data_IF_026625743981
#
_entry.id   IF_026625743981
#
_cell.length_a   1.000
_cell.length_b   1.000
_cell.length_c   1.000
_cell.angle_alpha   90.00
_cell.angle_beta   90.00
_cell.angle_gamma   90.00
#
_symmetry.space_group_name_H-M   'P 1'
#
loop_
_entity.id
_entity.type
_entity.pdbx_description
1 polymer ?
#
# COMPACT_ATOMS: atom_id res chain seq x y z
N UNK A 1 19.18 10.53 -11.36
CA UNK A 1 20.10 9.83 -10.14
C UNK A 1 19.42 8.58 -9.54
N UNK A 2 19.83 8.01 -8.73
CA UNK A 2 19.05 7.07 -8.24
C UNK A 2 17.87 7.23 -7.17
N UNK A 3 16.50 6.30 -7.43
CA UNK A 3 15.64 6.66 -6.91
C UNK A 3 16.35 6.57 -5.45
N UNK A 4 15.32 7.51 -4.14
CA UNK A 4 15.77 7.05 -3.07
C UNK A 4 14.19 6.60 -2.41
N UNK A 5 14.52 5.46 -1.74
CA UNK A 5 13.78 4.92 -0.68
C UNK A 5 13.19 5.52 0.53
N UNK A 6 12.28 6.09 0.66
CA UNK A 6 11.81 6.44 2.04
C UNK A 6 11.16 4.92 2.94
N UNK A 7 12.04 4.78 3.88
CA UNK A 7 11.41 3.73 4.71
C UNK A 7 10.36 4.01 5.87
N UNK A 8 10.27 2.87 6.59
CA UNK A 8 8.86 3.86 7.55
C UNK A 8 9.74 4.87 8.74
N UNK A 9 11.15 4.38 8.68
CA UNK A 9 11.43 5.60 9.86
C UNK A 9 11.78 6.50 8.86
N UNK A 10 11.82 6.80 7.96
CA UNK A 10 12.04 8.49 7.21
C UNK A 10 10.83 8.77 6.60
N UNK A 11 9.69 7.69 7.01
CA UNK A 11 8.09 8.48 6.79
C UNK A 11 8.06 8.87 8.23
N UNK A 12 8.07 8.24 9.55
CA UNK A 12 7.61 8.76 10.60
C UNK A 12 8.00 9.98 10.86
N UNK A 13 9.33 10.46 10.60
CA UNK A 13 10.27 11.06 11.07
C UNK A 13 9.67 12.57 10.37
N UNK A 14 9.13 12.62 8.75
CA UNK A 14 8.58 13.10 7.90
C UNK A 14 7.06 13.67 8.25
N UNK A 15 6.68 12.64 8.59
CA UNK A 15 5.41 12.96 9.32
C UNK A 15 5.24 13.79 10.68
N UNK A 16 6.31 13.21 11.40
CA UNK A 16 6.36 13.88 12.69
C UNK A 16 6.43 15.93 12.64
N UNK A 17 7.38 15.85 11.73
CA UNK A 17 7.95 17.38 11.47
C UNK A 17 6.81 18.14 10.75
N UNK A 18 6.35 16.89 10.14
CA UNK A 18 5.10 18.19 8.83
C UNK A 18 3.84 18.70 10.02
N UNK A 19 3.29 17.31 11.06
CA UNK A 19 1.97 17.54 11.28
C UNK A 19 2.32 18.09 12.82
N UNK A 20 3.05 18.31 12.98
CA UNK A 20 4.09 19.05 14.69
C UNK A 20 3.85 17.85 15.95
N UNK A 21 4.50 16.85 15.40
CA UNK A 21 3.74 15.76 16.44
C UNK A 21 5.14 15.65 16.85
N UNK A 22 5.45 14.34 17.63
CA UNK A 22 6.87 13.34 18.07
C UNK A 22 6.69 12.19 17.44
N UNK A 23 7.93 11.84 17.16
CA UNK A 23 7.78 10.83 16.47
C UNK A 23 7.45 9.46 16.67
N UNK A 24 7.43 9.59 17.90
CA UNK A 24 6.35 8.28 19.09
C UNK A 24 4.87 8.78 18.54
N UNK A 25 4.56 9.74 18.12
CA UNK A 25 2.68 10.06 18.31
C UNK A 25 2.83 9.94 16.83
N UNK A 26 3.63 10.47 15.98
CA UNK A 26 3.12 10.06 14.26
C UNK A 26 3.13 8.52 14.31
N UNK A 27 4.56 7.90 14.76
CA UNK A 27 4.83 6.53 14.73
C UNK A 27 3.29 5.30 15.09
N UNK A 28 2.45 6.41 16.49
CA UNK A 28 1.56 5.32 16.73
C UNK A 28 0.53 5.77 15.70
N UNK A 29 0.33 6.93 15.22
CA UNK A 29 -0.55 7.03 13.90
C UNK A 29 -0.68 5.98 13.12
N UNK A 30 0.71 6.13 12.56
CA UNK A 30 1.19 5.47 11.43
C UNK A 30 0.66 3.41 11.41
N UNK A 31 1.46 3.27 12.98
CA UNK A 31 0.50 2.07 13.41
C UNK A 31 -0.79 1.59 13.47
N UNK A 32 -1.53 2.69 13.99
CA UNK A 32 -3.01 2.63 14.01
C UNK A 32 -3.72 2.53 12.85
N UNK A 33 -3.29 3.13 12.09
CA UNK A 33 -4.02 3.28 10.36
C UNK A 33 -3.31 2.02 9.92
N UNK A 34 -2.61 1.07 10.17
CA UNK A 34 -2.34 -0.10 9.52
C UNK A 34 -3.09 -1.10 10.11
N UNK A 35 -3.25 -1.01 11.40
CA UNK A 35 -3.85 -1.73 12.24
C UNK A 35 -5.53 -1.96 11.64
N UNK A 36 -6.09 -0.30 11.59
CA UNK A 36 -7.40 -0.36 10.95
C UNK A 36 -7.73 -0.71 9.53
N UNK A 37 -6.64 -0.85 8.82
CA UNK A 37 -6.41 -1.70 7.52
C UNK A 37 -6.73 -2.87 7.71
N UNK A 38 -6.05 -3.81 8.45
CA UNK A 38 -6.27 -4.55 8.33
C UNK A 38 -7.49 -5.23 9.32
N UNK A 39 -8.28 -4.79 9.74
CA UNK A 39 -9.24 -4.67 10.36
C UNK A 39 -10.50 -4.69 9.22
N UNK A 40 -10.26 -3.62 8.61
CA UNK A 40 -11.29 -3.65 7.40
C UNK A 40 -11.24 -4.32 6.38
N UNK A 41 -10.01 -5.00 6.09
CA UNK A 41 -9.57 -6.04 4.64
C UNK A 41 -10.26 -7.36 5.28
N UNK A 42 -9.86 -7.23 6.72
CA UNK A 42 -9.68 -8.87 7.35
C UNK A 42 -11.34 -9.42 6.86
N UNK A 43 -12.63 -7.81 7.18
CA UNK A 43 -13.80 -8.38 6.98
C UNK A 43 -14.47 -8.09 5.64
N UNK A 44 -13.24 -7.88 4.66
CA UNK A 44 -13.77 -7.82 3.06
C UNK A 44 -14.38 -6.69 2.73
N UNK A 45 -14.68 -5.44 4.34
CA UNK A 45 -15.01 -4.54 3.53
C UNK A 45 -13.43 -3.88 2.46
N UNK A 46 -13.51 -2.74 1.77
CA UNK A 46 -13.03 -2.08 1.31
C UNK A 46 -12.34 -0.50 2.20
N UNK A 47 -11.09 0.25 1.98
CA UNK A 47 -10.48 1.06 2.67
C UNK A 47 -10.68 2.32 1.80
N UNK A 48 -11.32 3.24 1.49
CA UNK A 48 -10.83 4.39 0.64
C UNK A 48 -10.57 5.84 1.84
N UNK A 49 -9.35 6.08 0.98
CA UNK A 49 -8.82 7.48 1.76
C UNK A 49 -9.10 8.74 0.09
N UNK A 50 -10.25 9.55 0.51
CA UNK A 50 -10.42 10.31 -0.48
C UNK A 50 -9.18 11.30 -0.98
N UNK A 51 -8.72 11.09 -2.39
CA UNK A 51 -8.24 11.83 -2.42
C UNK A 51 -6.22 11.40 -2.64
N UNK A 52 -6.52 10.22 -1.87
CA UNK A 52 -5.27 9.67 -2.21
C UNK A 52 -5.04 8.19 -2.25
N UNK A 53 -5.87 7.62 -1.58
CA UNK A 53 -5.61 5.66 -2.60
C UNK A 53 -6.88 4.88 -1.44
N UNK A 54 -6.68 3.80 -2.18
CA UNK A 54 -8.10 3.18 -2.37
C UNK A 54 -7.79 1.73 -1.32
N UNK A 55 -7.76 0.93 -0.86
CA UNK A 55 -7.45 -0.41 -0.45
C UNK A 55 -8.34 -1.44 -0.60
N UNK A 56 -8.41 -2.57 -1.40
CA UNK A 56 -9.67 -3.72 -1.14
C UNK A 56 -8.87 -4.97 -1.32
N UNK A 57 -9.64 -5.88 -0.70
CA UNK A 57 -9.56 -7.18 -0.67
C UNK A 57 -10.29 -7.97 -1.86
N UNK A 58 -9.34 -8.66 -2.35
CA UNK A 58 -9.42 -9.49 -4.27
C UNK A 58 -9.12 -10.91 -3.60
N UNK A 59 -10.42 -11.57 -3.89
CA UNK A 59 -9.86 -13.04 -3.56
C UNK A 59 -9.73 -13.73 -4.98
N UNK A 60 -8.67 -13.85 -5.18
CA UNK A 60 -8.49 -15.12 -6.83
C UNK A 60 -8.90 -16.63 -5.85
N UNK A 61 -9.63 -17.04 -7.50
CA UNK A 61 -9.79 -18.70 -7.49
C UNK A 61 -8.81 -19.43 -7.90
N UNK A 62 -8.86 -20.72 -7.06
CA UNK A 62 -8.11 -22.14 -7.56
C UNK A 62 -7.78 -21.51 -8.89
N UNK A 63 -6.59 -22.05 -9.33
CA UNK A 63 -6.10 -22.05 -10.92
C UNK A 63 -4.94 -23.04 -10.96
N UNK A 64 -4.58 -23.61 -11.77
CA UNK A 64 -3.85 -24.30 -12.53
C UNK A 64 -2.77 -22.68 -12.95
N UNK A 65 -1.28 -23.04 -11.99
CA UNK A 65 0.06 -22.92 -12.21
C UNK A 65 0.74 -24.05 -13.55
N UNK A 66 1.94 -23.49 -14.15
CA UNK A 66 3.15 -24.64 -14.01
C UNK A 66 3.92 -24.13 -13.89
N UNK A 67 5.29 -25.31 -13.47
CA UNK A 67 6.00 -24.82 -12.97
C UNK A 67 6.91 -24.50 -14.42
N UNK A 68 7.73 -23.48 -14.38
CA UNK A 68 8.75 -23.20 -16.17
C UNK A 68 9.98 -23.78 -15.97
N UNK A 69 10.05 -24.88 -14.93
CA UNK A 69 11.45 -25.15 -15.09
C UNK A 69 11.00 -26.70 -15.98
N UNK A 70 9.91 -27.70 -14.84
CA UNK A 70 9.87 -28.90 -15.22
C UNK A 70 8.91 -29.29 -16.39
N UNK A 71 7.70 -27.84 -16.45
CA UNK A 71 6.54 -28.01 -17.30
C UNK A 71 5.34 -28.37 -16.54
N UNK A 72 5.09 -28.80 -15.43
CA UNK A 72 4.56 -29.50 -14.28
C UNK A 72 3.14 -28.47 -14.22
N UNK A 73 2.11 -28.53 -14.14
CA UNK A 73 0.68 -28.49 -13.48
C UNK A 73 0.93 -28.16 -12.19
N UNK A 74 0.82 -27.14 -11.48
CA UNK A 74 0.73 -27.41 -10.18
C UNK A 74 -0.71 -26.36 -9.81
N UNK A 75 -0.89 -27.13 -8.74
CA UNK A 75 -2.43 -26.34 -8.28
C UNK A 75 -2.58 -25.04 -7.53
N UNK A 76 -3.00 -23.75 -7.62
CA UNK A 76 -2.73 -22.82 -6.86
C UNK A 76 -3.90 -22.35 -6.71
N UNK A 77 -4.17 -22.58 -5.05
CA UNK A 77 -5.25 -22.70 -4.04
C UNK A 77 -5.90 -20.94 -4.31
N UNK A 78 -7.59 -20.87 -3.60
CA UNK A 78 -7.94 -19.85 -3.97
C UNK A 78 -7.22 -18.96 -2.88
N UNK A 79 -7.10 -17.70 -2.84
CA UNK A 79 -6.30 -16.69 -1.93
C UNK A 79 -7.02 -15.38 -1.76
N UNK A 80 -6.76 -14.73 -0.43
CA UNK A 80 -6.92 -13.15 -0.35
C UNK A 80 -5.64 -12.71 -0.66
N UNK A 81 -6.21 -11.01 -1.87
CA UNK A 81 -5.03 -10.42 -2.15
C UNK A 81 -5.49 -8.85 -1.34
N UNK A 82 -4.76 -8.38 -1.10
CA UNK A 82 -5.07 -7.38 -1.05
C UNK A 82 -4.05 -6.39 -2.26
N UNK A 83 -5.28 -5.39 -2.38
CA UNK A 83 -4.59 -4.61 -4.10
C UNK A 83 -4.98 -3.04 -3.32
N UNK A 84 -4.07 -1.89 -3.83
CA UNK A 84 -4.16 -0.61 -3.47
C UNK A 84 -4.07 0.20 -4.92
N UNK A 85 -4.90 0.73 -4.73
CA UNK A 85 -5.24 2.09 -5.99
C UNK A 85 -5.21 3.62 -5.51
N UNK A 86 -4.30 4.15 -6.37
CA UNK A 86 -3.67 5.30 -6.17
C UNK A 86 -4.85 6.46 -6.51
N UNK A 87 -5.65 7.31 -5.89
CA UNK A 87 -6.58 8.16 -6.30
C UNK A 87 -5.93 9.27 -7.46
N UNK A 88 -7.35 9.99 -8.23
CA UNK A 88 -7.10 10.43 -9.44
C UNK A 88 -6.03 11.78 -9.13
N UNK A 89 -6.68 12.61 -8.17
CA UNK A 89 -6.23 13.53 -7.51
C UNK A 89 -4.51 13.31 -6.97
N UNK A 90 -4.21 12.10 -6.75
CA UNK A 90 -2.74 12.03 -5.98
C UNK A 90 -1.93 11.70 -7.18
N UNK A 91 -2.59 10.90 -8.51
CA UNK A 91 -1.67 10.94 -9.28
C UNK A 91 -1.48 12.23 -10.11
N UNK A 92 -2.75 12.84 -9.94
CA UNK A 92 -2.51 14.58 -10.93
C UNK A 92 -1.77 15.41 -9.84
N UNK A 93 -1.79 15.44 -8.81
CA UNK A 93 -0.90 16.31 -7.57
C UNK A 93 0.78 15.72 -7.97
N UNK A 94 0.79 14.11 -8.14
CA UNK A 94 2.58 14.11 -8.27
C UNK A 94 3.06 14.63 -9.47
N UNK A 95 1.85 14.64 -10.73
CA UNK A 95 2.43 15.14 -12.04
C UNK A 95 2.70 16.12 -11.95
N UNK A 96 2.26 17.52 -11.31
CA UNK A 96 2.15 18.62 -11.38
C UNK A 96 3.30 19.54 -10.50
N UNK A 97 3.55 18.33 -9.52
CA UNK A 97 5.01 18.69 -8.74
C UNK A 97 5.93 19.02 -9.46
N UNK A 98 7.15 19.38 -8.79
CA UNK A 98 8.24 19.74 -9.39
C UNK A 98 9.06 18.43 -9.84
N UNK A 99 9.48 18.48 -10.98
CA UNK A 99 9.55 17.48 -11.61
C UNK A 99 10.73 16.11 -10.95
N UNK A 100 10.33 15.07 -11.26
CA UNK A 100 11.12 13.96 -10.36
C UNK A 100 12.50 13.83 -10.98
N UNK A 101 13.17 13.77 -10.08
CA UNK A 101 14.79 13.94 -10.08
C UNK A 101 14.77 12.41 -10.17
N UNK A 102 14.86 12.01 -11.39
CA UNK A 102 14.58 10.45 -11.55
C UNK A 102 16.42 11.04 -12.14
#
# INVERSE_FOLDING_TARGET
GKPVTVNRTDLVAAIAEKASLTKKQADDALATFQEVLIENLGTGESVTVTGLLSAERVERAARTGRNPRTGESIPIGARRVVTFHASSKLKEQVQEGPASKS
#
